data_IF_177331922478
#
_entry.id   IF_177331922478
#
_cell.length_a   1.000
_cell.length_b   1.000
_cell.length_c   1.000
_cell.angle_alpha   90.00
_cell.angle_beta   90.00
_cell.angle_gamma   90.00
#
_symmetry.space_group_name_H-M   'P 1'
#
loop_
_entity.id
_entity.type
_entity.pdbx_description
1 polymer ?
#
# COMPACT_ATOMS: atom_id res chain seq x y z
N UNK A 1 8.70 13.81 26.86
CA UNK A 1 8.71 14.25 26.05
C UNK A 1 9.23 12.83 25.24
N UNK A 2 8.01 12.13 24.38
CA UNK A 2 8.61 10.89 23.91
C UNK A 2 9.17 11.64 22.76
N UNK A 3 10.40 11.24 22.43
CA UNK A 3 11.24 11.13 21.19
C UNK A 3 10.68 10.58 20.12
N UNK A 4 10.67 11.70 18.89
CA UNK A 4 9.95 11.63 17.70
C UNK A 4 10.69 10.39 16.98
N UNK A 5 10.57 9.73 16.59
CA UNK A 5 11.35 8.23 15.82
C UNK A 5 10.55 8.48 14.72
N UNK A 6 12.05 8.48 13.64
CA UNK A 6 11.77 8.38 11.99
C UNK A 6 11.43 7.34 11.62
N UNK A 7 10.70 6.95 11.04
CA UNK A 7 10.12 5.44 10.57
C UNK A 7 9.99 5.72 9.10
N UNK A 8 10.34 4.54 8.42
CA UNK A 8 9.61 4.08 7.20
C UNK A 8 8.77 3.61 7.36
N UNK A 9 7.91 2.80 6.37
CA UNK A 9 7.08 1.57 6.55
C UNK A 9 7.17 0.47 6.49
N UNK A 10 8.17 0.41 6.05
CA UNK A 10 8.57 -1.20 6.10
C UNK A 10 9.67 -1.13 7.53
N UNK A 11 9.62 -0.32 8.24
CA UNK A 11 10.28 -0.83 9.67
C UNK A 11 9.05 -0.75 10.33
N UNK A 12 8.28 0.27 10.14
CA UNK A 12 6.69 0.80 11.01
C UNK A 12 5.85 -0.79 10.89
N UNK A 13 5.63 -1.40 9.96
CA UNK A 13 5.39 -3.25 9.76
C UNK A 13 6.14 -3.91 10.36
N UNK A 14 7.24 -4.04 10.01
CA UNK A 14 8.16 -5.03 10.59
C UNK A 14 8.30 -4.99 12.26
N UNK A 15 8.34 -3.83 12.71
CA UNK A 15 8.06 -3.61 14.28
C UNK A 15 6.73 -4.10 14.94
N UNK A 16 5.63 -4.02 14.14
CA UNK A 16 4.37 -3.25 14.63
C UNK A 16 3.28 -4.06 13.20
N UNK A 17 1.93 -4.48 13.97
CA UNK A 17 0.85 -4.56 13.18
C UNK A 17 0.10 -3.54 13.30
N UNK A 18 -0.35 -3.30 11.88
CA UNK A 18 -0.87 -1.38 11.23
C UNK A 18 -2.32 -1.67 11.26
N UNK A 19 -3.23 -1.41 12.50
CA UNK A 19 -4.56 -1.73 12.03
C UNK A 19 -5.28 -0.23 12.00
N UNK A 20 -5.81 -0.13 10.85
CA UNK A 20 -6.68 1.15 10.31
C UNK A 20 -7.95 1.24 10.86
N UNK A 21 -7.90 1.98 11.69
CA UNK A 21 -9.33 2.12 12.50
C UNK A 21 -10.35 2.43 11.89
N UNK A 22 -11.84 2.43 12.63
CA UNK A 22 -13.38 2.21 12.11
C UNK A 22 -13.86 4.00 11.74
N UNK A 23 -13.26 4.97 12.86
CA UNK A 23 -13.32 6.28 12.44
C UNK A 23 -13.08 6.73 11.22
N UNK A 24 -12.25 6.67 10.63
CA UNK A 24 -11.63 6.65 9.11
C UNK A 24 -12.84 6.54 8.04
N UNK A 25 -12.97 7.48 7.21
CA UNK A 25 -14.07 7.67 5.73
C UNK A 25 -13.38 6.59 4.41
N UNK A 26 -13.87 6.18 4.01
CA UNK A 26 -13.58 5.55 2.89
C UNK A 26 -11.98 5.94 2.12
N UNK A 27 -10.95 4.76 1.44
CA UNK A 27 -9.94 5.31 0.72
C UNK A 27 -9.97 6.52 -0.16
N UNK A 28 -9.83 7.68 0.21
CA UNK A 28 -10.34 8.72 -0.60
C UNK A 28 -8.87 8.76 -1.70
N UNK A 29 -8.12 8.46 -1.36
CA UNK A 29 -6.98 9.20 -2.27
C UNK A 29 -6.83 7.93 -3.58
N UNK A 30 -7.28 6.97 -3.74
CA UNK A 30 -7.68 6.18 -4.64
C UNK A 30 -9.49 6.64 -5.23
N UNK A 31 -9.69 7.63 -5.04
CA UNK A 31 -11.13 7.83 -5.88
C UNK A 31 -10.91 8.72 -7.01
N UNK A 32 -11.67 8.35 -7.89
CA UNK A 32 -11.67 9.02 -9.67
C UNK A 32 -12.33 10.27 -9.82
N UNK A 33 -12.13 11.09 -9.26
CA UNK A 33 -12.27 12.48 -9.33
C UNK A 33 -10.96 13.13 -9.78
N UNK A 34 -10.99 14.47 -10.91
CA UNK A 34 -9.67 14.71 -11.31
C UNK A 34 -9.05 15.75 -10.35
N UNK A 35 -9.22 15.92 -9.07
CA UNK A 35 -8.27 16.88 -8.01
C UNK A 35 -7.95 15.57 -7.44
N UNK A 36 -8.32 14.48 -7.22
CA UNK A 36 -8.27 13.69 -6.68
C UNK A 36 -6.84 12.87 -7.02
N UNK A 37 -6.92 12.86 -8.23
CA UNK A 37 -5.93 11.98 -9.05
C UNK A 37 -4.43 12.77 -9.85
N UNK A 38 -4.55 13.94 -9.52
CA UNK A 38 -3.64 14.70 -9.34
C UNK A 38 -2.58 14.40 -8.11
N UNK A 39 -3.35 14.55 -6.59
CA UNK A 39 -2.83 14.46 -5.83
C UNK A 39 -2.10 13.30 -5.95
N UNK A 40 -2.76 11.96 -6.25
CA UNK A 40 -2.19 10.89 -6.01
C UNK A 40 -1.13 10.61 -7.21
N UNK A 41 -1.19 11.23 -8.23
CA UNK A 41 -0.11 11.11 -9.36
C UNK A 41 0.65 12.38 -9.00
N UNK A 42 1.01 13.07 -8.06
CA UNK A 42 2.00 14.01 -7.90
C UNK A 42 2.78 13.05 -6.50
N UNK A 43 2.12 12.44 -5.51
CA UNK A 43 2.62 11.39 -4.47
C UNK A 43 2.93 10.55 -5.03
N UNK A 44 2.80 9.47 -6.17
CA UNK A 44 3.26 8.83 -6.65
C UNK A 44 4.88 9.41 -7.71
N UNK A 45 4.57 10.01 -7.77
CA UNK A 45 5.61 10.62 -8.76
C UNK A 45 6.96 11.41 -7.88
N UNK A 46 6.46 11.93 -6.61
CA UNK A 46 7.05 12.13 -5.37
C UNK A 46 8.28 10.79 -5.17
N UNK A 47 7.19 9.93 -4.88
CA UNK A 47 7.98 8.14 -4.53
C UNK A 47 8.82 7.89 -5.39
N UNK A 48 8.75 7.84 -7.04
CA UNK A 48 9.69 7.69 -8.02
C UNK A 48 10.09 8.51 -8.01
N UNK A 49 10.85 9.54 -7.91
CA UNK A 49 11.55 10.04 -8.03
C UNK A 49 12.62 10.19 -6.98
N UNK A 50 12.29 9.95 -5.57
CA UNK A 50 13.11 9.49 -4.47
C UNK A 50 13.48 7.95 -5.05
N UNK A 51 12.98 7.05 -5.28
CA UNK A 51 13.27 5.38 -5.09
C UNK A 51 14.04 5.45 -6.67
N UNK A 52 13.92 6.44 -7.62
CA UNK A 52 15.24 6.40 -8.98
C UNK A 52 16.11 6.94 -8.62
N UNK A 53 16.12 8.01 -8.04
CA UNK A 53 17.45 9.54 -7.58
C UNK A 53 17.86 9.29 -6.14
N UNK A 54 17.55 7.44 -5.90
CA UNK A 54 18.44 8.53 -4.12
C UNK A 54 17.79 8.95 -3.30
N UNK A 55 16.95 10.03 -3.21
CA UNK A 55 16.44 11.09 -2.64
C UNK A 55 15.82 10.64 -1.36
N UNK A 56 16.24 11.50 -0.51
CA UNK A 56 14.75 11.14 0.82
C UNK A 56 14.18 12.21 0.23
N UNK A 57 12.74 11.25 0.80
CA UNK A 57 11.56 12.27 1.15
C UNK A 57 11.04 11.94 1.91
N UNK A 58 10.66 12.85 2.71
CA UNK A 58 9.76 13.34 3.96
C UNK A 58 8.29 13.36 3.57
N UNK A 59 7.61 12.33 4.02
CA UNK A 59 6.37 11.80 3.77
C UNK A 59 5.08 12.56 5.11
N UNK A 60 5.92 13.41 5.74
CA UNK A 60 5.68 14.40 6.58
C UNK A 60 5.30 13.25 8.06
N UNK A 61 4.14 13.67 9.41
CA UNK A 61 3.68 13.10 10.13
C UNK A 61 2.76 11.95 10.16
N UNK A 62 3.16 10.66 10.65
CA UNK A 62 2.08 9.54 10.84
C UNK A 62 2.00 9.52 12.30
N UNK A 63 0.95 10.25 12.70
CA UNK A 63 0.68 9.81 15.00
C UNK A 63 -0.58 9.24 14.81
N UNK A 64 -0.45 7.81 15.84
CA UNK A 64 -1.45 7.04 16.48
C UNK A 64 -0.92 6.73 17.91
N UNK A 65 -2.00 5.71 18.14
CA UNK A 65 -1.60 4.74 19.84
C UNK A 65 -1.04 3.50 19.17
N UNK A 66 -0.76 3.03 20.61
CA UNK A 66 0.08 1.80 21.05
C UNK A 66 -0.86 0.78 21.51
N UNK A 67 -1.61 -0.06 21.10
CA UNK A 67 -2.18 -1.27 21.18
C UNK A 67 -1.83 -2.39 21.72
N UNK A 68 -1.60 -2.98 23.24
CA UNK A 68 -0.42 -4.00 23.71
C UNK A 68 0.53 -3.67 23.47
N UNK A 69 0.72 -2.83 23.07
CA UNK A 69 2.73 -2.57 22.43
C UNK A 69 3.03 -2.92 21.11
N UNK A 70 1.92 -3.51 20.25
CA UNK A 70 2.59 -4.66 19.93
C UNK A 70 1.73 -4.02 17.92
N UNK A 71 0.99 -3.55 18.40
CA UNK A 71 -0.17 -2.94 17.07
C UNK A 71 -0.44 -1.52 17.23
N UNK A 72 0.20 -1.07 16.01
CA UNK A 72 0.25 1.00 15.53
C UNK A 72 -1.86 0.79 15.06
N UNK A 73 -1.85 1.69 15.70
CA UNK A 73 -3.64 2.08 15.24
C UNK A 73 -3.26 3.86 14.76
N UNK A 74 -3.44 3.97 13.35
CA UNK A 74 -2.85 5.60 12.93
C UNK A 74 -3.90 6.28 13.64
N UNK A 75 -3.97 7.67 14.15
CA UNK A 75 -5.18 8.12 14.01
C UNK A 75 -5.14 9.08 12.50
N UNK A 76 -3.99 9.35 12.23
CA UNK A 76 -3.94 10.67 11.12
C UNK A 76 -2.76 9.63 10.29
N UNK A 77 -2.93 9.84 8.82
CA UNK A 77 -1.46 9.26 7.79
C UNK A 77 -2.08 8.01 7.29
N UNK A 78 -3.73 7.87 7.20
CA UNK A 78 -4.22 5.83 7.82
C UNK A 78 -4.05 5.89 5.80
N UNK A 79 -4.23 7.03 5.51
CA UNK A 79 -4.41 6.77 3.75
C UNK A 79 -2.80 6.70 3.22
N UNK A 80 -1.79 7.55 3.79
CA UNK A 80 -0.73 7.46 2.86
C UNK A 80 -0.15 5.75 3.45
N UNK A 81 -0.22 5.48 4.66
CA UNK A 81 -0.22 4.08 4.92
C UNK A 81 -0.79 3.00 4.17
N UNK A 82 -2.36 3.23 3.90
CA UNK A 82 -2.61 2.06 2.78
C UNK A 82 -2.13 2.41 1.22
N UNK A 83 -1.53 3.65 0.91
CA UNK A 83 -1.25 3.64 -0.52
C UNK A 83 0.21 2.94 -0.47
N UNK A 84 1.06 3.39 0.91
CA UNK A 84 2.57 2.60 0.99
C UNK A 84 2.28 0.96 0.58
N UNK A 85 1.17 0.39 1.84
CA UNK A 85 0.73 -0.97 2.08
C UNK A 85 0.38 -1.63 0.08
N UNK A 86 -0.47 -1.06 -0.84
CA UNK A 86 -0.75 -1.24 -1.91
C UNK A 86 0.92 -1.33 -2.60
N UNK A 87 1.29 -0.15 -2.54
CA UNK A 87 3.02 0.22 -3.42
C UNK A 87 3.90 -1.36 -2.82
N UNK A 88 4.70 -1.25 -1.94
CA UNK A 88 4.95 -2.59 -1.83
C UNK A 88 4.40 -4.03 -2.18
N UNK A 89 2.55 -4.53 -1.79
CA UNK A 89 2.62 -5.83 -2.39
C UNK A 89 2.72 -5.36 -3.57
N UNK A 90 2.40 -4.27 -4.68
CA UNK A 90 2.88 -4.48 -6.05
C UNK A 90 4.02 -4.79 -6.56
N UNK A 91 4.94 -3.92 -5.61
CA UNK A 91 6.30 -3.96 -6.40
C UNK A 91 6.81 -5.46 -5.83
N UNK A 92 6.05 -6.15 -4.79
CA UNK A 92 7.03 -7.22 -4.63
C UNK A 92 6.21 -8.43 -5.00
N UNK A 93 5.24 -8.44 -5.73
CA UNK A 93 4.41 -9.64 -6.78
C UNK A 93 5.22 -9.12 -8.03
N UNK A 94 5.30 -7.87 -8.63
CA UNK A 94 5.76 -7.52 -9.82
C UNK A 94 7.47 -8.14 -9.90
N UNK A 95 8.42 -7.89 -8.80
CA UNK A 95 9.40 -8.64 -8.80
C UNK A 95 9.92 -9.89 -8.24
N UNK A 96 8.49 -10.60 -8.06
CA UNK A 96 8.35 -11.97 -8.12
C UNK A 96 9.14 -12.01 -6.01
N UNK A 97 9.26 -11.64 -5.67
CA UNK A 97 9.38 -11.49 -4.05
C UNK A 97 7.95 -11.62 -2.80
N UNK A 98 6.93 -11.65 -3.21
CA UNK A 98 5.72 -11.82 -2.51
C UNK A 98 6.22 -12.98 -1.38
N UNK A 99 6.28 -14.03 -1.95
CA UNK A 99 6.33 -15.18 -1.15
C UNK A 99 7.44 -14.88 0.30
N UNK A 100 8.33 -13.97 0.06
CA UNK A 100 9.59 -14.05 1.25
C UNK A 100 8.91 -12.83 2.09
N UNK A 101 8.03 -11.67 1.33
CA UNK A 101 7.29 -10.97 2.51
C UNK A 101 5.66 -10.96 2.96
N UNK A 102 5.46 -12.20 2.41
CA UNK A 102 3.53 -11.97 2.57
C UNK A 102 3.96 -12.22 4.32
N UNK A 103 4.61 -12.65 5.09
CA UNK A 103 4.41 -12.52 6.78
C UNK A 103 4.21 -11.20 7.44
N UNK A 104 5.10 -10.35 6.68
CA UNK A 104 5.25 -9.18 6.81
C UNK A 104 3.81 -8.01 6.28
N UNK A 105 3.73 -8.30 5.05
CA UNK A 105 2.61 -7.64 4.16
C UNK A 105 1.16 -7.75 5.43
N UNK A 106 1.07 -9.17 5.81
CA UNK A 106 -0.19 -9.97 6.51
C UNK A 106 -0.67 -8.90 7.62
N UNK A 107 0.42 -8.25 8.23
CA UNK A 107 0.24 -7.38 9.18
C UNK A 107 -0.77 -6.20 9.38
N UNK A 108 -0.99 -5.25 8.11
CA UNK A 108 -1.47 -4.80 7.92
C UNK A 108 -3.24 -4.96 7.37
N UNK A 109 -3.90 -4.53 8.22
CA UNK A 109 -5.03 -4.98 8.18
C UNK A 109 -6.32 -3.17 8.63
N UNK A 110 -7.43 -3.64 7.94
CA UNK A 110 -8.78 -2.42 8.80
C UNK A 110 -9.38 -3.30 9.69
N UNK A 111 -9.48 -2.60 10.96
CA UNK A 111 -10.39 -3.23 12.10
C UNK A 111 -11.88 -3.66 12.36
N UNK A 112 -12.07 -3.14 11.09
CA UNK A 112 -13.81 -2.91 11.44
C UNK A 112 -14.25 -3.80 10.02
N UNK A 113 -13.74 -3.12 8.85
CA UNK A 113 -14.58 -2.88 7.58
C UNK A 113 -13.89 -4.54 7.39
N UNK A 114 -14.88 -5.60 6.93
CA UNK A 114 -14.36 -7.30 6.84
C UNK A 114 -14.32 -6.88 6.05
N UNK A 115 -14.90 -6.61 4.80
CA UNK A 115 -14.70 -6.72 3.34
C UNK A 115 -13.50 -6.13 3.03
N UNK A 116 -12.90 -4.93 3.30
CA UNK A 116 -11.58 -4.65 3.03
C UNK A 116 -10.72 -5.21 3.69
N UNK A 117 -10.77 -5.88 4.96
CA UNK A 117 -9.83 -6.35 5.65
C UNK A 117 -9.68 -8.13 4.91
N UNK A 118 -10.78 -9.11 4.66
CA UNK A 118 -10.73 -9.83 3.57
C UNK A 118 -9.67 -9.25 2.58
N UNK A 119 -9.99 -8.32 1.87
CA UNK A 119 -9.45 -8.09 0.61
C UNK A 119 -8.20 -8.21 0.99
N UNK A 120 -7.56 -6.79 1.77
CA UNK A 120 -6.12 -7.18 2.03
C UNK A 120 -5.75 -8.07 2.32
N UNK A 121 -5.98 -9.06 2.98
CA UNK A 121 -5.78 -10.70 3.29
C UNK A 121 -5.59 -11.56 2.09
N UNK A 122 -6.60 -11.72 1.49
CA UNK A 122 -6.43 -12.23 0.18
C UNK A 122 -5.42 -11.64 -0.90
N UNK A 123 -5.54 -10.62 -0.61
CA UNK A 123 -4.26 -10.13 -1.54
C UNK A 123 -2.93 -9.94 -1.04
N UNK A 124 -2.85 -10.01 -0.45
CA UNK A 124 -1.43 -10.69 -0.21
C UNK A 124 -1.26 -12.11 0.03
N UNK A 125 -2.14 -13.24 0.40
CA UNK A 125 -1.71 -14.23 0.27
C UNK A 125 -1.98 -15.06 -0.94
N UNK A 126 -2.97 -14.21 -1.78
CA UNK A 126 -2.94 -15.37 -3.23
C UNK A 126 -2.59 -14.43 -4.62
N UNK A 127 -1.82 -14.61 -4.47
CA UNK A 127 -1.28 -13.28 -6.09
C UNK A 127 -0.93 -14.63 -6.95
N UNK A 128 -1.55 -15.64 -7.62
CA UNK A 128 -1.72 -16.24 -8.24
C UNK A 128 -1.86 -16.28 -9.36
N UNK A 129 -3.22 -15.41 -9.63
CA UNK A 129 -3.57 -14.37 -10.95
C UNK A 129 -2.59 -13.55 -11.52
N UNK A 130 -1.30 -12.87 -11.06
CA UNK A 130 -0.54 -12.38 -11.30
C UNK A 130 0.95 -13.02 -11.43
N UNK A 131 0.93 -14.43 -11.20
CA UNK A 131 1.89 -15.23 -11.43
C UNK A 131 3.02 -15.21 -12.58
N UNK A 132 3.81 -14.79 -13.24
CA UNK A 132 4.31 -15.22 -14.90
C UNK A 132 3.58 -14.15 -15.71
N UNK A 133 2.96 -13.36 -15.08
CA UNK A 133 2.19 -12.00 -16.19
C UNK A 133 3.14 -10.89 -16.43
N UNK A 134 3.08 -10.62 -17.58
CA UNK A 134 3.92 -9.75 -17.87
C UNK A 134 3.41 -7.71 -17.76
N UNK A 135 4.17 -7.84 -16.72
CA UNK A 135 3.34 -6.45 -16.42
C UNK A 135 3.60 -5.10 -17.26
N UNK A 136 4.85 -5.06 -18.19
CA UNK A 136 4.81 -4.22 -18.93
C UNK A 136 3.67 -3.88 -19.98
N UNK A 137 3.00 -5.15 -20.70
CA UNK A 137 2.14 -5.31 -21.68
C UNK A 137 0.66 -5.05 -20.61
N UNK A 138 0.45 -5.16 -19.50
CA UNK A 138 -0.51 -4.80 -19.10
C UNK A 138 -1.26 -3.32 -19.14
N UNK A 139 -2.73 -2.91 -19.23
CA UNK A 139 -3.13 -1.83 -19.43
C UNK A 139 -3.43 -1.42 -17.82
N UNK A 140 -4.13 -2.86 -17.21
CA UNK A 140 -4.60 -2.34 -15.74
C UNK A 140 -4.34 -3.55 -14.73
N UNK A 141 -4.03 -3.71 -13.53
CA UNK A 141 -3.95 -4.85 -12.50
C UNK A 141 -5.08 -5.07 -12.20
N UNK A 142 -6.02 -3.39 -12.15
CA UNK A 142 -7.26 -4.46 -11.69
C UNK A 142 -8.41 -5.36 -12.16
N UNK A 143 -8.01 -5.63 -13.64
CA UNK A 143 -8.62 -6.36 -14.22
C UNK A 143 -8.26 -7.88 -13.69
N UNK A 144 -6.86 -7.93 -13.37
CA UNK A 144 -6.68 -9.37 -13.46
C UNK A 144 -6.65 -9.99 -11.12
N UNK A 145 -7.23 -8.97 -10.54
CA UNK A 145 -7.63 -9.00 -9.47
C UNK A 145 -9.11 -9.10 -9.24
N UNK A 146 -9.83 -8.60 -10.35
CA UNK A 146 -10.78 -8.62 -10.38
C UNK A 146 -11.69 -10.08 -11.01
N UNK A 147 -11.04 -10.66 -11.48
CA UNK A 147 -10.75 -11.97 -12.21
C UNK A 147 -10.36 -13.46 -11.49
N UNK A 148 -9.88 -12.61 -9.95
CA UNK A 148 -9.11 -14.01 -9.85
C UNK A 148 -10.21 -14.62 -8.44
N UNK A 149 -9.82 -16.32 -8.74
CA UNK A 149 -10.79 -16.56 -8.26
C UNK A 149 -11.07 -16.83 -6.35
N UNK A 150 -10.47 -15.47 -5.97
CA UNK A 150 -10.00 -15.07 -4.62
C UNK A 150 -10.97 -14.08 -4.42
N UNK A 151 -11.23 -13.37 -5.20
CA UNK A 151 -11.96 -12.20 -5.51
C UNK A 151 -13.38 -12.19 -5.24
N UNK A 152 -14.15 -12.00 -4.68
CA UNK A 152 -15.69 -11.83 -4.31
C UNK A 152 -16.28 -10.55 -5.21
N UNK A 153 -17.30 -10.76 -5.66
CA UNK A 153 -17.91 -9.82 -6.49
C UNK A 153 -18.89 -9.05 -5.37
N UNK A 154 -18.98 -9.09 -4.17
CA UNK A 154 -19.62 -8.09 -3.40
C UNK A 154 -18.75 -7.01 -2.82
N UNK A 155 -17.12 -7.44 -3.02
CA UNK A 155 -16.30 -6.42 -3.23
C UNK A 155 -16.20 -5.02 -3.75
N UNK A 156 -16.79 -5.43 -4.76
CA UNK A 156 -16.97 -4.10 -6.01
C UNK A 156 -17.87 -3.35 -5.36
N UNK A 157 -18.65 -3.67 -4.41
CA UNK A 157 -19.55 -2.34 -3.84
C UNK A 157 -18.96 -1.95 -2.65
N UNK A 158 -17.49 -2.22 -2.37
CA UNK A 158 -17.00 -1.44 -1.35
C UNK A 158 -15.86 -0.31 -2.05
N UNK A 159 -16.68 0.50 -0.91
CA UNK A 159 -15.81 2.25 -2.14
C UNK A 159 -14.77 2.04 -1.79
N UNK A 160 -13.98 1.62 -0.39
CA UNK A 160 -12.54 1.52 0.19
C UNK A 160 -11.99 0.15 -0.86
N UNK A 161 -12.38 -0.72 -0.92
CA UNK A 161 -11.83 -1.57 -2.30
C UNK A 161 -11.91 -1.08 -3.70
N UNK A 162 -12.99 -0.58 -4.27
CA UNK A 162 -12.75 0.14 -5.17
C UNK A 162 -11.53 1.46 -5.84
N UNK A 163 -11.21 2.07 -4.30
CA UNK A 163 -10.05 3.32 -4.67
C UNK A 163 -9.17 2.17 -4.21
N UNK A 164 -8.68 1.15 -3.61
CA UNK A 164 -7.41 0.73 -3.13
C UNK A 164 -6.94 -0.31 -4.87
N UNK A 165 -8.02 -0.65 -6.16
CA UNK A 165 -7.85 -1.00 -7.41
C UNK A 165 -7.27 0.33 -7.92
N UNK A 166 -8.27 1.12 -7.62
CA UNK A 166 -8.26 2.55 -8.55
C UNK A 166 -6.16 2.87 -8.56
N UNK A 167 -6.19 3.05 -7.28
CA UNK A 167 -4.75 3.42 -6.92
C UNK A 167 -3.95 2.12 -6.94
N UNK A 168 -3.94 1.37 -7.17
CA UNK A 168 -2.95 -0.45 -7.70
C UNK A 168 -3.03 -0.09 -9.10
N UNK A 169 -4.31 0.24 -10.27
CA UNK A 169 -3.47 0.79 -11.92
C UNK A 169 -3.09 2.35 -11.73
N UNK A 170 -2.92 2.63 -10.92
CA UNK A 170 -1.80 4.31 -11.14
C UNK A 170 -1.00 4.00 -10.58
N UNK A 171 -0.22 3.14 -10.00
CA UNK A 171 0.70 2.57 -8.79
C UNK A 171 1.61 1.81 -9.96
N UNK A 172 0.63 0.75 -11.03
CA UNK A 172 0.88 0.14 -12.04
C UNK A 172 1.30 1.30 -13.33
N UNK A 173 0.75 1.97 -13.62
CA UNK A 173 0.82 2.80 -14.76
C UNK A 173 2.36 3.66 -14.53
N UNK A 174 2.66 3.71 -13.42
CA UNK A 174 3.78 4.68 -12.88
C UNK A 174 4.99 3.79 -12.81
N UNK A 175 5.08 2.44 -12.44
CA UNK A 175 5.68 1.67 -12.00
C UNK A 175 6.16 0.32 -12.85
N UNK A 176 5.21 0.30 -14.10
CA UNK A 176 5.42 -0.97 -14.83
C UNK A 176 6.72 -0.93 -15.36
N UNK A 177 7.22 -0.05 -15.49
CA UNK A 177 8.00 0.18 -16.51
C UNK A 177 9.90 -0.20 -15.85
N UNK A 178 9.86 0.17 -14.77
CA UNK A 178 11.14 0.29 -13.39
C UNK A 178 11.40 -1.16 -13.11
N UNK A 179 12.71 -1.67 -12.39
CA UNK A 179 12.75 -2.63 -12.08
C UNK A 179 13.71 -2.25 -10.82
N UNK A 180 13.61 -3.52 -10.19
CA UNK A 180 14.95 -2.97 -8.79
C UNK A 180 14.56 -2.26 -7.89
N UNK A 181 13.25 -1.86 -7.22
CA UNK A 181 13.19 -0.84 -6.68
C UNK A 181 12.35 -1.76 -5.50
N UNK A 182 11.91 -2.39 -4.99
CA UNK A 182 11.23 -3.40 -3.78
C UNK A 182 12.15 -3.51 -2.99
N UNK A 183 13.74 -3.61 -3.12
CA UNK A 183 14.74 -3.56 -2.21
C UNK A 183 15.10 -1.75 -1.89
N UNK A 184 15.14 -1.07 -2.76
CA UNK A 184 14.95 0.47 -2.26
C UNK A 184 14.01 0.81 -1.80
N UNK A 185 12.76 1.02 -1.70
CA UNK A 185 11.37 0.84 -0.76
C UNK A 185 11.70 0.57 0.25
N UNK A 186 12.26 -0.73 0.90
CA UNK A 186 12.63 -1.48 1.99
C UNK A 186 13.45 -1.23 2.86
N UNK A 187 14.64 -1.33 2.04
CA UNK A 187 16.16 -1.22 2.66
C UNK A 187 16.71 0.23 2.68
N UNK A 188 16.06 1.54 2.43
CA UNK A 188 16.42 2.49 2.45
C UNK A 188 16.10 3.58 3.34
N UNK A 189 16.42 4.54 3.97
CA UNK A 189 15.72 5.38 4.48
C UNK A 189 15.21 6.70 3.83
N UNK A 190 14.59 6.25 2.30
CA UNK A 190 14.09 7.05 1.29
C UNK A 190 12.66 7.79 1.72
N UNK A 191 12.10 7.10 2.18
CA UNK A 191 10.64 6.99 2.22
C UNK A 191 10.34 7.29 3.90
N UNK A 192 9.99 8.48 4.45
CA UNK A 192 9.89 8.53 6.08
C UNK A 192 8.88 9.13 6.49
N UNK A 193 8.72 9.00 7.67
CA UNK A 193 7.56 9.69 8.49
C UNK A 193 8.12 9.87 10.17
N UNK A 194 7.45 10.56 10.41
CA UNK A 194 8.17 11.02 11.91
C UNK A 194 6.78 10.36 12.35
N UNK A 195 6.92 9.53 14.05
CA UNK A 195 6.02 8.78 14.43
C UNK A 195 6.22 8.98 15.80
#
# INVERSE_FOLDING_TARGET
MSEANEYTFWQLINEYAIHIPIIQRDYAQGRAFERIEEIRNSFLGSIQEALEDNKHLDLDFVYGSMKNDKIFVPLDGQQRLTTLFLLHWYLAVKENCIDEVRQILIKFTYETRTSSREFCNALVNDSSALKNVEFKSLEKISDHIENANWFFMSWQRDPTIKSMLVMLDAIHSKFKTTNNLFDRLTLTKLCTYII
#
